data_IF_215785148535
#
_entry.id   IF_215785148535
#
_cell.length_a   1.000
_cell.length_b   1.000
_cell.length_c   1.000
_cell.angle_alpha   90.00
_cell.angle_beta   90.00
_cell.angle_gamma   90.00
#
_symmetry.space_group_name_H-M   'P 1'
#
loop_
_entity.id
_entity.type
_entity.pdbx_description
1 polymer ?
#
# COMPACT_ATOMS: atom_id res chain seq x y z
N UNK A 1 13.14 -35.71 33.09
CA UNK A 1 13.94 -35.93 30.89
C UNK A 1 15.03 -34.75 31.08
N UNK A 2 15.61 -34.42 30.37
CA UNK A 2 16.64 -33.30 30.44
C UNK A 2 16.37 -32.64 28.88
N UNK A 3 16.09 -31.71 28.71
CA UNK A 3 16.42 -30.65 27.39
C UNK A 3 17.71 -30.62 26.99
N UNK A 4 17.83 -31.18 25.76
CA UNK A 4 19.17 -30.90 25.06
C UNK A 4 19.41 -29.48 24.21
N UNK A 5 19.94 -28.71 24.40
CA UNK A 5 20.06 -27.40 23.22
C UNK A 5 21.26 -26.94 23.34
N UNK A 6 21.44 -26.55 22.27
CA UNK A 6 23.06 -26.17 22.01
C UNK A 6 23.00 -24.20 22.55
N UNK A 7 24.22 -24.39 23.23
CA UNK A 7 24.54 -22.99 23.19
C UNK A 7 24.61 -21.62 22.01
N UNK A 8 23.49 -20.29 21.82
CA UNK A 8 23.59 -19.56 21.10
C UNK A 8 25.49 -18.86 21.05
N UNK A 9 26.38 -19.11 22.10
CA UNK A 9 27.49 -18.24 22.29
C UNK A 9 28.53 -18.94 21.84
N UNK A 10 28.71 -20.47 22.51
CA UNK A 10 29.57 -20.96 22.20
C UNK A 10 29.47 -22.42 21.44
N UNK A 11 27.94 -22.27 21.21
CA UNK A 11 27.37 -23.75 20.44
C UNK A 11 27.76 -24.98 20.93
N UNK A 12 28.37 -25.09 22.27
CA UNK A 12 28.47 -26.53 23.17
C UNK A 12 26.54 -26.66 23.10
N UNK A 13 26.85 -28.46 23.65
CA UNK A 13 25.51 -29.19 23.89
C UNK A 13 25.28 -28.73 25.11
N UNK A 14 24.48 -28.04 25.69
CA UNK A 14 23.68 -28.43 26.91
C UNK A 14 22.85 -29.07 27.73
N UNK A 15 23.06 -29.90 28.83
CA UNK A 15 21.45 -30.69 29.62
C UNK A 15 21.15 -29.75 30.35
N UNK A 16 20.17 -29.55 30.28
CA UNK A 16 19.17 -28.69 31.35
C UNK A 16 18.09 -29.63 31.40
N UNK A 17 17.66 -29.49 33.40
CA UNK A 17 16.32 -29.93 33.42
C UNK A 17 15.01 -29.64 32.80
N UNK A 18 14.20 -30.84 33.21
CA UNK A 18 12.81 -29.97 32.28
C UNK A 18 12.37 -29.10 33.41
N UNK A 19 12.75 -28.75 34.25
CA UNK A 19 12.63 -27.66 35.42
C UNK A 19 13.07 -26.29 34.95
N UNK A 20 13.63 -26.43 34.07
CA UNK A 20 14.29 -25.44 33.68
C UNK A 20 13.57 -24.68 32.17
N UNK A 21 13.00 -25.61 31.77
CA UNK A 21 12.08 -24.82 30.27
C UNK A 21 11.27 -24.13 30.66
N UNK A 22 11.30 -23.21 29.42
CA UNK A 22 10.46 -21.95 29.56
C UNK A 22 11.05 -20.64 30.76
N UNK A 23 12.43 -20.85 31.35
CA UNK A 23 13.02 -20.22 31.98
C UNK A 23 14.68 -19.85 31.48
N UNK A 24 14.72 -18.64 32.24
CA UNK A 24 16.93 -18.02 31.47
C UNK A 24 17.61 -19.12 32.74
N UNK A 25 18.55 -19.65 31.96
CA UNK A 25 19.38 -20.59 32.38
C UNK A 25 21.16 -19.85 31.89
N UNK A 26 21.97 -20.25 32.73
CA UNK A 26 23.21 -19.89 32.19
C UNK A 26 23.86 -21.06 31.79
N UNK A 27 25.01 -20.70 30.97
CA UNK A 27 25.86 -21.96 29.87
C UNK A 27 27.07 -22.62 30.73
N UNK A 28 26.66 -23.42 31.07
CA UNK A 28 27.98 -24.60 32.03
C UNK A 28 29.29 -24.06 31.23
N UNK A 29 29.52 -24.03 29.94
CA UNK A 29 31.01 -23.56 29.50
C UNK A 29 31.16 -21.86 29.56
N UNK A 30 30.51 -21.50 28.85
CA UNK A 30 30.94 -19.68 28.83
C UNK A 30 30.34 -19.15 29.56
N UNK A 31 29.10 -19.28 30.55
CA UNK A 31 28.54 -18.65 31.40
C UNK A 31 27.64 -17.66 30.49
N UNK A 32 27.42 -17.50 29.24
CA UNK A 32 26.33 -17.02 28.71
C UNK A 32 24.64 -17.52 29.00
N UNK A 33 23.90 -16.14 29.38
CA UNK A 33 22.58 -16.51 29.78
C UNK A 33 21.48 -16.50 28.53
N UNK A 34 20.66 -17.69 28.61
CA UNK A 34 20.29 -17.70 27.31
C UNK A 34 19.06 -18.43 27.77
N UNK A 35 17.71 -18.34 27.11
CA UNK A 35 16.45 -19.35 27.14
C UNK A 35 16.76 -20.09 26.88
N UNK A 36 15.90 -21.47 27.95
CA UNK A 36 15.67 -23.03 27.58
C UNK A 36 14.52 -23.15 27.16
N UNK A 37 14.61 -23.82 25.93
CA UNK A 37 13.14 -23.97 25.58
C UNK A 37 12.13 -24.64 26.69
N UNK A 38 10.82 -24.77 25.83
CA UNK A 38 10.02 -25.41 27.03
C UNK A 38 9.92 -27.00 25.84
N UNK A 39 10.23 -28.25 26.14
CA UNK A 39 9.83 -29.11 25.12
C UNK A 39 7.83 -28.82 24.99
N UNK A 40 8.05 -28.65 23.54
CA UNK A 40 6.16 -28.80 23.27
C UNK A 40 5.61 -29.95 23.46
N UNK A 41 4.52 -29.87 24.45
CA UNK A 41 3.65 -30.72 24.79
C UNK A 41 2.95 -30.47 23.81
N UNK A 42 2.47 -31.97 23.33
CA UNK A 42 1.41 -32.63 22.57
C UNK A 42 1.17 -31.46 21.07
N UNK A 43 1.25 -31.92 19.98
CA UNK A 43 0.66 -31.87 18.57
C UNK A 43 -0.62 -32.00 18.98
N UNK A 44 -1.04 -30.72 18.81
CA UNK A 44 -2.98 -30.51 18.77
C UNK A 44 -2.68 -31.49 17.27
N UNK A 45 -4.29 -32.46 17.56
CA UNK A 45 -4.54 -32.99 16.09
C UNK A 45 -5.92 -31.80 15.96
N UNK A 46 -5.57 -31.78 14.30
CA UNK A 46 -6.31 -30.96 13.73
C UNK A 46 -7.56 -32.00 14.00
N UNK A 47 -8.73 -31.26 13.67
CA UNK A 47 -10.47 -31.32 13.70
C UNK A 47 -10.46 -32.10 12.33
N UNK A 48 -11.27 -33.11 12.16
CA UNK A 48 -11.87 -33.41 11.03
C UNK A 48 -12.34 -32.20 10.20
N UNK A 49 -12.06 -32.59 9.04
CA UNK A 49 -12.81 -31.76 7.85
C UNK A 49 -13.86 -32.72 7.91
N UNK A 50 -15.40 -31.14 7.92
CA UNK A 50 -16.67 -31.71 7.63
C UNK A 50 -16.52 -31.48 5.88
N UNK A 51 -16.66 -32.13 5.58
CA UNK A 51 -17.35 -32.81 3.96
C UNK A 51 -18.36 -31.56 3.63
N UNK A 52 -19.61 -31.41 4.25
CA UNK A 52 -20.52 -30.45 3.92
C UNK A 52 -20.48 -29.05 4.03
N UNK A 53 -19.50 -28.61 4.57
CA UNK A 53 -19.31 -27.67 5.56
C UNK A 53 -18.10 -26.64 4.07
N UNK A 54 -17.50 -27.68 3.98
CA UNK A 54 -16.67 -27.46 2.83
C UNK A 54 -17.17 -27.55 1.30
N UNK A 55 -17.54 -28.33 1.33
CA UNK A 55 -19.13 -28.16 -0.28
C UNK A 55 -19.47 -26.84 -0.16
N UNK A 56 -20.58 -26.56 0.94
CA UNK A 56 -20.90 -25.32 0.84
C UNK A 56 -19.88 -24.08 0.60
N UNK A 57 -18.99 -24.11 1.32
CA UNK A 57 -18.00 -23.45 1.21
C UNK A 57 -17.22 -22.90 -0.35
N UNK A 58 -17.04 -24.45 -0.75
CA UNK A 58 -16.60 -24.51 -2.37
C UNK A 58 -17.64 -23.77 -3.24
N UNK A 59 -19.37 -23.90 -2.91
CA UNK A 59 -20.17 -23.71 -3.84
C UNK A 59 -20.15 -21.79 -3.71
N UNK A 60 -20.19 -21.13 -2.33
CA UNK A 60 -19.94 -19.63 -2.01
C UNK A 60 -18.82 -19.05 -2.53
N UNK A 61 -17.66 -19.56 -2.55
CA UNK A 61 -16.63 -19.37 -3.36
C UNK A 61 -16.72 -18.86 -4.60
N UNK A 62 -17.19 -19.92 -5.26
CA UNK A 62 -17.41 -20.55 -6.60
C UNK A 62 -18.89 -19.32 -7.58
N UNK A 63 -19.57 -19.49 -6.81
CA UNK A 63 -20.43 -18.09 -6.44
C UNK A 63 -19.92 -16.55 -6.84
N UNK A 64 -19.16 -16.10 -5.60
CA UNK A 64 -18.51 -15.09 -5.68
C UNK A 64 -17.87 -14.86 -6.99
N UNK A 65 -16.82 -16.18 -7.56
CA UNK A 65 -15.93 -15.69 -8.23
C UNK A 65 -16.55 -15.34 -9.73
N UNK A 66 -17.79 -15.97 -9.94
CA UNK A 66 -18.62 -15.83 -11.22
C UNK A 66 -19.48 -14.25 -10.84
N UNK A 67 -19.96 -13.93 -9.61
CA UNK A 67 -20.27 -12.30 -9.59
C UNK A 67 -19.00 -11.49 -9.74
N UNK A 68 -17.74 -11.66 -9.68
CA UNK A 68 -16.83 -11.21 -9.39
C UNK A 68 -16.63 -10.80 -11.20
N UNK A 69 -16.49 -11.66 -11.92
CA UNK A 69 -16.29 -11.60 -13.07
C UNK A 69 -17.27 -10.76 -13.73
N UNK A 70 -18.34 -11.67 -13.89
CA UNK A 70 -19.73 -10.72 -14.23
C UNK A 70 -19.62 -8.86 -14.24
N UNK A 71 -19.35 -8.68 -13.02
CA UNK A 71 -19.29 -7.50 -12.40
C UNK A 71 -18.08 -6.39 -13.04
N UNK A 72 -16.77 -7.20 -13.60
CA UNK A 72 -16.22 -6.37 -14.06
C UNK A 72 -16.23 -6.40 -15.66
N UNK A 73 -16.78 -7.69 -16.17
CA UNK A 73 -17.59 -7.50 -17.24
C UNK A 73 -18.37 -6.28 -17.69
N UNK A 74 -19.41 -6.01 -16.33
CA UNK A 74 -20.34 -5.14 -17.00
C UNK A 74 -20.10 -3.64 -16.24
N UNK A 75 -19.13 -3.73 -15.25
CA UNK A 75 -18.47 -1.93 -14.98
C UNK A 75 -17.88 -1.43 -16.71
N UNK A 76 -17.41 -2.54 -17.67
CA UNK A 76 -16.51 -2.02 -18.88
C UNK A 76 -14.69 -1.85 -18.23
N UNK A 77 -14.42 -3.28 -17.42
CA UNK A 77 -13.30 -2.91 -16.33
C UNK A 77 -12.13 -3.33 -17.56
N UNK A 78 -11.88 -1.84 -18.04
CA UNK A 78 -9.93 -1.94 -18.15
C UNK A 78 -9.31 -2.42 -16.71
N UNK A 79 -9.46 -3.35 -17.04
CA UNK A 79 -8.44 -4.15 -16.22
C UNK A 79 -7.08 -4.62 -16.91
N UNK A 80 -6.19 -3.50 -16.77
CA UNK A 80 -4.94 -3.39 -17.01
C UNK A 80 -4.44 -3.68 -15.74
N UNK A 81 -4.04 -5.21 -15.79
CA UNK A 81 -3.40 -5.29 -14.31
C UNK A 81 -2.51 -6.55 -14.82
N UNK A 82 -2.19 -6.65 -16.03
CA UNK A 82 -1.41 -7.98 -16.71
C UNK A 82 -0.42 -6.96 -18.01
N UNK A 83 -1.07 -5.72 -18.31
CA UNK A 83 0.18 -4.44 -19.11
C UNK A 83 0.73 -3.22 -18.62
N UNK A 84 1.29 -3.53 -16.88
CA UNK A 84 1.65 -2.34 -16.53
C UNK A 84 3.35 -2.70 -17.05
N UNK A 85 3.78 -2.19 -18.40
CA UNK A 85 4.87 -2.23 -18.50
C UNK A 85 6.15 -1.89 -17.23
N UNK A 86 7.29 -2.89 -17.13
CA UNK A 86 8.14 -2.38 -15.74
C UNK A 86 8.52 -0.54 -15.98
N UNK A 87 8.31 -0.26 -14.67
CA UNK A 87 8.40 1.07 -14.87
C UNK A 87 9.89 1.66 -15.73
N UNK A 88 9.66 2.81 -16.37
CA UNK A 88 10.17 2.78 -17.73
C UNK A 88 11.78 3.31 -16.84
N UNK A 89 12.66 2.79 -17.32
CA UNK A 89 14.23 2.94 -16.40
C UNK A 89 14.36 4.26 -16.95
N UNK A 90 14.34 5.32 -16.28
CA UNK A 90 14.25 6.75 -16.26
C UNK A 90 15.61 7.17 -17.47
N UNK A 91 15.67 6.69 -18.71
CA UNK A 91 16.96 6.98 -19.69
C UNK A 91 16.41 7.28 -20.82
N UNK A 92 16.12 8.73 -20.83
CA UNK A 92 16.33 9.35 -22.63
C UNK A 92 14.84 9.71 -23.21
N UNK A 93 13.54 9.70 -22.53
CA UNK A 93 12.50 10.71 -23.52
C UNK A 93 12.95 12.18 -22.96
N UNK A 94 13.22 12.91 -23.97
CA UNK A 94 13.28 14.23 -23.50
C UNK A 94 11.97 15.23 -22.75
N UNK A 95 12.24 16.04 -22.45
CA UNK A 95 10.60 16.49 -21.75
C UNK A 95 10.25 17.15 -22.64
N UNK A 96 8.76 16.94 -23.29
CA UNK A 96 7.78 17.46 -23.33
C UNK A 96 7.49 18.55 -22.46
N UNK A 97 7.56 19.58 -22.89
CA UNK A 97 7.10 20.94 -21.32
C UNK A 97 6.21 20.50 -20.99
N UNK A 98 5.53 20.07 -19.86
CA UNK A 98 4.37 20.01 -19.38
C UNK A 98 3.92 21.46 -19.21
N UNK A 99 2.35 21.64 -19.86
CA UNK A 99 2.00 23.08 -19.85
C UNK A 99 1.31 22.67 -17.97
N UNK A 100 1.51 23.75 -17.27
CA UNK A 100 1.39 23.35 -15.77
C UNK A 100 0.12 24.37 -15.85
N UNK A 101 -0.46 25.29 -16.80
CA UNK A 101 -1.76 25.16 -16.86
C UNK A 101 -3.20 24.73 -17.02
N UNK A 102 -2.47 23.99 -18.35
CA UNK A 102 -3.71 22.95 -18.24
C UNK A 102 -3.44 21.31 -17.30
N UNK A 103 -2.91 21.12 -17.01
CA UNK A 103 -2.62 20.19 -15.60
C UNK A 103 -3.10 21.30 -14.56
N UNK A 104 -3.25 22.52 -13.98
CA UNK A 104 -3.84 22.59 -12.74
C UNK A 104 -5.36 23.11 -13.13
N UNK A 105 -5.77 23.48 -14.72
CA UNK A 105 -6.65 23.25 -14.89
C UNK A 105 -7.96 21.93 -15.05
N UNK A 106 -7.02 20.65 -15.56
CA UNK A 106 -7.42 19.32 -15.84
C UNK A 106 -7.98 19.25 -14.02
N UNK A 107 -7.00 18.91 -13.43
CA UNK A 107 -7.16 19.14 -11.91
C UNK A 107 -8.43 19.48 -11.23
N UNK A 108 -8.78 20.73 -11.45
CA UNK A 108 -9.87 21.59 -11.01
C UNK A 108 -11.02 21.44 -11.56
N UNK A 109 -11.02 21.16 -12.89
CA UNK A 109 -12.32 20.56 -13.75
C UNK A 109 -12.43 19.28 -13.16
N UNK A 110 -11.77 18.02 -13.01
CA UNK A 110 -11.85 16.85 -12.51
C UNK A 110 -12.30 16.50 -11.50
N UNK A 111 -11.94 17.52 -10.14
CA UNK A 111 -12.23 17.62 -9.12
C UNK A 111 -13.72 18.25 -8.83
N UNK A 112 -14.28 19.21 -9.61
CA UNK A 112 -15.72 20.36 -9.64
C UNK A 112 -16.41 18.60 -10.44
N UNK A 113 -15.96 17.49 -11.48
CA UNK A 113 -16.69 16.44 -11.73
C UNK A 113 -16.99 15.32 -11.07
N UNK A 114 -16.34 15.29 -10.07
CA UNK A 114 -16.03 14.04 -8.60
C UNK A 114 -15.43 12.95 -9.21
N UNK A 115 -14.42 13.28 -10.53
CA UNK A 115 -13.31 12.37 -11.44
C UNK A 115 -12.41 12.20 -10.41
N UNK A 116 -11.92 11.31 -9.29
CA UNK A 116 -11.06 11.13 -8.47
C UNK A 116 -9.58 10.96 -9.03
N UNK A 117 -9.57 10.05 -10.34
CA UNK A 117 -8.84 9.33 -10.79
C UNK A 117 -7.96 10.30 -11.91
N UNK A 118 -8.36 10.92 -12.62
CA UNK A 118 -8.49 11.52 -13.92
C UNK A 118 -7.35 13.32 -12.59
N UNK A 119 -7.88 13.56 -11.52
CA UNK A 119 -7.38 14.71 -10.33
C UNK A 119 -6.31 14.21 -10.06
N UNK A 120 -6.23 12.83 -9.68
CA UNK A 120 -4.73 12.31 -8.98
C UNK A 120 -3.67 11.96 -10.32
N UNK A 121 -3.93 11.92 -11.35
CA UNK A 121 -3.07 11.61 -12.62
C UNK A 121 -2.74 13.16 -12.95
N UNK A 122 -3.38 14.30 -12.73
CA UNK A 122 -3.16 15.15 -12.77
C UNK A 122 -2.24 16.14 -11.85
N UNK A 123 -1.97 15.86 -10.62
CA UNK A 123 -0.96 15.63 -9.41
C UNK A 123 0.12 14.99 -9.85
N UNK A 124 -0.16 13.78 -10.59
CA UNK A 124 1.40 12.98 -11.02
C UNK A 124 2.10 13.86 -11.95
N UNK A 125 1.12 14.28 -12.78
CA UNK A 125 2.42 15.18 -13.79
C UNK A 125 2.46 16.52 -13.06
N UNK A 126 2.05 17.39 -12.53
CA UNK A 126 3.10 18.22 -11.88
C UNK A 126 3.79 18.19 -10.87
N UNK A 127 3.75 16.74 -10.55
CA UNK A 127 4.84 16.28 -9.58
C UNK A 127 6.04 16.42 -10.26
N UNK A 128 6.36 15.84 -11.49
CA UNK A 128 7.76 15.93 -12.45
C UNK A 128 8.08 17.25 -12.54
N UNK A 129 7.50 18.15 -12.75
CA UNK A 129 7.45 19.54 -12.50
C UNK A 129 8.29 20.06 -11.31
N UNK A 130 8.04 19.28 -10.43
CA UNK A 130 8.28 19.59 -8.53
C UNK A 130 8.28 21.51 -7.99
N UNK A 131 9.20 22.24 -7.38
CA UNK A 131 8.99 23.47 -7.31
C UNK A 131 8.12 24.22 -8.02
N UNK A 132 8.90 23.90 -9.15
CA UNK A 132 8.04 24.80 -10.45
C UNK A 132 6.07 24.80 -10.57
N UNK A 133 5.66 24.02 -10.38
CA UNK A 133 4.38 23.54 -10.19
C UNK A 133 3.83 24.09 -8.85
N UNK A 134 4.80 24.26 -8.16
CA UNK A 134 4.33 24.70 -6.73
C UNK A 134 3.89 26.25 -6.54
N UNK A 135 5.09 26.99 -7.20
CA UNK A 135 5.24 28.71 -7.51
C UNK A 135 4.40 28.88 -8.35
N UNK A 136 3.87 27.63 -9.53
CA UNK A 136 3.35 28.70 -10.48
C UNK A 136 1.28 28.33 -9.91
N UNK A 137 0.93 27.46 -9.06
CA UNK A 137 -0.25 26.83 -7.99
C UNK A 137 -0.03 28.59 -7.54
N UNK A 138 0.67 28.93 -6.31
CA UNK A 138 0.55 29.85 -5.78
C UNK A 138 0.28 31.47 -6.53
N UNK A 139 0.79 31.27 -8.01
CA UNK A 139 0.50 32.97 -8.80
C UNK A 139 -0.67 32.49 -9.47
N UNK A 140 -1.58 31.53 -9.29
CA UNK A 140 -2.70 31.69 -10.04
C UNK A 140 -3.51 32.50 -9.17
N UNK A 141 -4.73 32.98 -9.66
CA UNK A 141 -5.93 33.90 -8.98
C UNK A 141 -7.24 32.81 -9.55
N UNK A 142 -7.66 32.68 -8.15
CA UNK A 142 -8.50 31.73 -7.88
C UNK A 142 -10.03 32.16 -8.68
N UNK A 143 -10.49 33.53 -9.00
CA UNK A 143 -11.66 33.92 -9.60
C UNK A 143 -11.16 33.33 -11.02
N UNK A 144 -10.11 33.82 -12.01
CA UNK A 144 -10.05 33.55 -13.17
C UNK A 144 -10.18 31.99 -13.49
N UNK A 145 -9.78 31.58 -12.82
CA UNK A 145 -9.94 29.78 -12.59
C UNK A 145 -11.11 29.02 -12.70
N UNK A 146 -11.87 29.84 -11.97
CA UNK A 146 -13.30 29.67 -11.41
C UNK A 146 -13.98 30.15 -13.00
N UNK A 147 -13.93 30.87 -13.47
CA UNK A 147 -14.79 31.57 -14.69
C UNK A 147 -14.39 30.49 -16.08
N UNK A 148 -12.75 29.87 -16.05
CA UNK A 148 -12.44 28.54 -16.79
C UNK A 148 -12.90 27.64 -17.08
N UNK A 149 -13.03 27.19 -15.47
CA UNK A 149 -13.52 25.83 -14.92
C UNK A 149 -14.93 25.64 -14.89
N UNK A 150 -16.16 26.40 -15.52
CA UNK A 150 -17.41 26.46 -15.55
C UNK A 150 -18.38 26.79 -14.36
N UNK A 151 -18.17 27.95 -13.87
CA UNK A 151 -18.94 28.65 -12.69
C UNK A 151 -19.13 27.69 -11.46
N UNK A 152 -17.67 27.06 -11.04
CA UNK A 152 -17.46 26.97 -9.83
C UNK A 152 -17.61 27.55 -8.71
N UNK A 153 -17.82 27.82 -7.50
CA UNK A 153 -18.06 28.44 -6.54
C UNK A 153 -16.86 29.07 -5.75
N UNK A 154 -16.07 30.67 -6.24
CA UNK A 154 -14.99 30.14 -5.69
C UNK A 154 -14.19 30.03 -4.35
N UNK A 155 -14.97 29.68 -3.22
CA UNK A 155 -14.64 28.81 -2.10
C UNK A 155 -13.95 27.40 -2.10
N UNK A 156 -14.46 27.08 -3.44
CA UNK A 156 -14.53 25.61 -3.75
C UNK A 156 -13.37 25.47 -4.52
N UNK A 157 -13.24 26.48 -5.21
CA UNK A 157 -11.78 26.58 -6.33
C UNK A 157 -10.59 26.69 -5.25
N UNK A 158 -10.83 27.49 -4.26
CA UNK A 158 -10.05 28.08 -3.21
C UNK A 158 -9.19 27.24 -2.52
N UNK A 159 -10.29 25.99 -2.24
CA UNK A 159 -10.17 24.71 -1.47
C UNK A 159 -9.34 24.28 -2.33
N UNK A 160 -9.61 23.43 -3.56
CA UNK A 160 -9.14 22.76 -4.60
C UNK A 160 -7.56 23.17 -4.60
N UNK A 161 -6.68 24.70 -5.16
CA UNK A 161 -5.66 24.96 -5.34
C UNK A 161 -5.18 24.41 -3.65
N UNK A 162 -5.69 24.82 -2.56
CA UNK A 162 -5.04 24.47 -0.89
C UNK A 162 -4.85 22.96 -1.07
N UNK A 163 -5.79 22.12 -1.38
CA UNK A 163 -5.69 20.23 -1.67
C UNK A 163 -4.49 20.36 -2.52
N UNK A 164 -4.24 20.89 -3.68
CA UNK A 164 -3.06 20.60 -4.95
C UNK A 164 -2.14 20.91 -4.21
N UNK A 165 -2.00 22.14 -3.42
CA UNK A 165 -0.19 22.58 -2.88
C UNK A 165 -0.03 21.47 -2.25
N UNK A 166 -1.13 21.33 -0.76
CA UNK A 166 -0.90 20.26 0.16
C UNK A 166 -0.28 18.66 -0.25
N UNK A 167 -0.61 18.31 -1.81
CA UNK A 167 0.02 17.52 -2.44
C UNK A 167 0.75 17.14 -2.68
N UNK A 168 1.60 18.38 -3.40
CA UNK A 168 2.62 18.53 -4.20
C UNK A 168 3.57 18.73 -2.90
N UNK A 169 3.20 19.57 -1.86
CA UNK A 169 4.40 19.35 -1.16
C UNK A 169 4.51 18.25 0.01
N UNK A 170 3.60 17.53 -0.12
CA UNK A 170 3.83 16.19 0.99
C UNK A 170 4.88 14.82 0.22
N UNK A 171 4.75 15.01 -1.21
CA UNK A 171 5.49 14.59 -1.95
C UNK A 171 6.69 14.46 -2.85
N UNK A 172 7.45 15.69 -2.19
CA UNK A 172 9.23 15.97 -2.87
C UNK A 172 10.28 15.69 -1.63
#
# INVERSE_FOLDING_TARGET
>A
MSIELHCTRCQKLIRAPDNAGGKRGKCPYCGHSMYIPMPVEDEIPLAPVDEEEERRAEEERKRAIRYAADVAHATGGDASWENEPPPPSLSGVAPESIDLGAEVEAFIRAMGASKLDEAEAAVHRLRHAGDRAVAYVEQQDPKALAELCGDLPLPVVKGFLKTLLGRLESGS
#
